data_IF_379363331676
#
_entry.id   IF_379363331676
#
_cell.length_a   1.000
_cell.length_b   1.000
_cell.length_c   1.000
_cell.angle_alpha   90.00
_cell.angle_beta   90.00
_cell.angle_gamma   90.00
#
_symmetry.space_group_name_H-M   'P 1'
#
loop_
_entity.id
_entity.type
_entity.pdbx_description
1 polymer ?
#
# COMPACT_ATOMS: atom_id res chain seq x y z
N UNK A 1 17.37 5.86 -21.95
CA UNK A 1 16.55 6.74 -22.50
C UNK A 1 16.41 7.66 -23.90
N UNK A 2 17.72 7.59 -24.40
CA UNK A 2 17.73 7.82 -26.00
C UNK A 2 17.28 7.43 -26.74
N UNK A 3 16.69 6.30 -26.79
CA UNK A 3 15.96 5.36 -27.68
C UNK A 3 14.48 5.80 -28.25
N UNK A 4 14.16 6.14 -26.87
CA UNK A 4 12.37 6.45 -26.73
C UNK A 4 12.32 8.00 -27.67
N UNK A 5 12.99 8.83 -27.56
CA UNK A 5 12.55 10.00 -28.22
C UNK A 5 13.14 9.97 -29.78
N UNK A 6 14.21 8.90 -29.95
CA UNK A 6 14.74 8.70 -31.54
C UNK A 6 13.22 8.12 -32.28
N UNK A 7 12.94 7.11 -31.48
CA UNK A 7 11.54 6.24 -31.79
C UNK A 7 10.31 7.59 -32.29
N UNK A 8 10.30 8.12 -31.10
CA UNK A 8 9.02 8.96 -31.18
C UNK A 8 9.46 10.37 -32.42
N UNK A 9 10.46 11.11 -32.20
CA UNK A 9 10.97 11.38 -33.06
C UNK A 9 10.40 11.29 -34.97
N UNK A 10 11.06 9.99 -35.19
CA UNK A 10 11.30 8.79 -36.29
C UNK A 10 9.71 8.68 -36.89
N UNK A 11 8.91 8.47 -35.72
CA UNK A 11 7.45 8.06 -36.34
C UNK A 11 6.63 9.78 -36.25
N UNK A 12 6.93 10.79 -35.91
CA UNK A 12 6.83 12.21 -36.35
C UNK A 12 6.98 13.03 -37.72
N UNK A 13 8.56 12.23 -38.14
CA UNK A 13 8.76 12.72 -39.47
C UNK A 13 8.49 12.24 -40.11
N UNK A 14 8.06 10.50 -40.04
CA UNK A 14 7.38 10.11 -41.01
C UNK A 14 5.67 10.18 -41.01
N UNK A 15 4.80 11.08 -40.04
CA UNK A 15 4.10 11.48 -39.99
C UNK A 15 3.14 12.70 -40.99
N UNK A 16 4.72 13.38 -41.32
CA UNK A 16 4.72 14.39 -41.85
C UNK A 16 5.16 14.82 -43.42
N UNK A 17 5.58 13.97 -43.85
CA UNK A 17 5.57 13.44 -45.22
C UNK A 17 4.64 12.94 -46.32
N UNK A 18 3.51 12.34 -45.58
CA UNK A 18 2.03 12.28 -47.02
C UNK A 18 0.94 13.18 -46.35
N UNK A 19 1.36 14.33 -46.97
CA UNK A 19 -0.29 14.72 -46.87
C UNK A 19 -0.98 15.54 -45.69
N UNK A 20 -1.27 16.73 -45.76
CA UNK A 20 -1.67 17.38 -44.25
C UNK A 20 -3.30 16.96 -44.60
N UNK A 21 -3.19 16.24 -43.02
CA UNK A 21 -3.91 15.69 -42.36
C UNK A 21 -4.70 16.60 -41.64
N UNK A 22 -6.10 16.46 -41.87
CA UNK A 22 -7.00 17.86 -41.01
C UNK A 22 -6.26 17.67 -39.50
N UNK A 23 -6.81 18.79 -39.13
CA UNK A 23 -6.27 18.86 -37.24
C UNK A 23 -7.15 17.93 -36.54
N UNK A 24 -8.39 17.33 -36.91
CA UNK A 24 -9.73 16.54 -36.54
C UNK A 24 -9.10 15.09 -36.69
N UNK A 25 -8.20 14.80 -37.87
CA UNK A 25 -7.73 13.86 -38.19
C UNK A 25 -6.23 13.28 -37.54
N UNK A 26 -5.21 14.54 -36.92
CA UNK A 26 -4.68 14.24 -36.10
C UNK A 26 -5.13 14.21 -34.70
N UNK A 27 -5.85 14.71 -34.55
CA UNK A 27 -6.28 14.54 -32.74
C UNK A 27 -7.19 13.14 -32.37
N UNK A 28 -7.71 12.77 -33.92
CA UNK A 28 -8.61 11.01 -33.92
C UNK A 28 -6.67 10.70 -33.95
N UNK A 29 -5.89 10.90 -34.89
CA UNK A 29 -4.56 9.62 -34.74
C UNK A 29 -3.76 9.90 -33.35
N UNK A 30 -4.03 10.68 -32.73
CA UNK A 30 -3.19 11.10 -30.80
C UNK A 30 -4.31 9.91 -30.40
N UNK A 31 -5.18 10.36 -30.21
CA UNK A 31 -6.55 9.47 -29.44
C UNK A 31 -6.37 8.26 -29.54
N UNK A 32 -6.27 7.50 -31.06
CA UNK A 32 -5.74 6.38 -30.94
C UNK A 32 -4.66 5.66 -30.74
N UNK A 33 -3.12 6.71 -30.52
CA UNK A 33 -1.77 6.23 -30.18
C UNK A 33 -2.59 6.09 -28.36
N UNK A 34 -3.08 7.36 -28.59
CA UNK A 34 -2.91 7.36 -26.49
C UNK A 34 -3.64 6.10 -26.34
N UNK A 35 -5.10 5.73 -27.02
CA UNK A 35 -5.98 4.55 -26.89
C UNK A 35 -5.28 3.36 -26.95
N UNK A 36 -4.22 3.20 -27.87
CA UNK A 36 -3.43 2.11 -28.03
C UNK A 36 -1.96 2.31 -26.85
N UNK A 37 -1.85 2.87 -26.31
CA UNK A 37 -1.47 3.03 -25.55
C UNK A 37 -1.44 3.11 -23.63
N UNK A 38 -2.84 2.90 -24.08
CA UNK A 38 -4.02 3.10 -22.52
C UNK A 38 -4.45 1.54 -22.61
N UNK A 39 -4.59 0.87 -23.63
CA UNK A 39 -4.99 -0.50 -24.06
C UNK A 39 -4.17 -1.39 -23.55
N UNK A 40 -2.78 -1.33 -23.18
CA UNK A 40 -1.79 -2.41 -22.90
C UNK A 40 -1.49 -2.36 -21.36
N UNK A 41 -2.81 -1.98 -20.65
CA UNK A 41 -3.17 -1.66 -19.11
C UNK A 41 -3.27 -3.59 -18.90
N UNK A 42 -2.32 -4.82 -19.12
CA UNK A 42 -2.27 -5.62 -17.85
C UNK A 42 -1.78 -4.78 -16.96
N UNK A 43 -2.53 -4.71 -15.88
CA UNK A 43 -1.98 -4.31 -14.84
C UNK A 43 -0.31 -4.61 -14.32
N UNK A 44 0.53 -3.73 -14.39
CA UNK A 44 1.79 -4.36 -14.77
C UNK A 44 2.13 -4.75 -12.94
N UNK A 45 2.46 -5.89 -12.19
CA UNK A 45 2.22 -6.43 -11.07
C UNK A 45 3.48 -5.84 -10.62
N UNK A 46 3.54 -4.39 -9.87
CA UNK A 46 4.64 -4.13 -9.19
C UNK A 46 5.83 -5.15 -8.67
N UNK A 47 5.26 -5.70 -8.04
CA UNK A 47 5.97 -7.47 -7.34
C UNK A 47 6.84 -7.83 -8.36
N UNK A 48 6.24 -8.24 -8.77
CA UNK A 48 6.59 -9.07 -10.53
C UNK A 48 8.03 -7.98 -11.19
N UNK A 49 7.17 -7.21 -11.08
CA UNK A 49 8.21 -5.89 -12.15
C UNK A 49 9.49 -5.92 -11.29
N UNK A 50 9.36 -6.03 -9.84
CA UNK A 50 10.43 -5.50 -9.08
C UNK A 50 10.97 -6.76 -8.46
N UNK A 51 11.10 -8.00 -9.41
CA UNK A 51 11.25 -8.89 -9.06
C UNK A 51 11.07 -9.85 -7.69
N UNK A 52 10.23 -9.81 -7.04
CA UNK A 52 9.35 -10.11 -5.69
C UNK A 52 8.79 -11.58 -6.57
N UNK A 53 8.66 -12.43 -5.93
CA UNK A 53 7.83 -13.97 -5.79
C UNK A 53 6.32 -13.37 -5.19
N UNK A 54 5.33 -13.45 -5.69
CA UNK A 54 4.08 -13.08 -5.34
C UNK A 54 3.55 -14.19 -4.03
N UNK A 55 4.07 -13.96 -2.30
CA UNK A 55 3.99 -14.90 -1.66
C UNK A 55 2.05 -15.06 -1.77
N UNK A 56 1.62 -16.45 -1.82
CA UNK A 56 0.13 -16.17 -1.42
C UNK A 56 0.01 -16.44 -0.15
N UNK A 57 0.87 -16.75 0.91
CA UNK A 57 0.80 -16.58 2.21
C UNK A 57 1.58 -15.28 2.70
N UNK A 58 1.20 -14.39 3.37
CA UNK A 58 1.74 -13.24 4.10
C UNK A 58 2.75 -12.15 3.50
N UNK A 59 2.14 -11.08 2.55
CA UNK A 59 2.78 -9.99 2.02
C UNK A 59 3.13 -9.28 2.95
N UNK A 60 3.37 -9.74 4.15
CA UNK A 60 4.75 -9.36 5.57
C UNK A 60 5.20 -10.19 6.28
N UNK A 61 5.70 -11.30 5.46
CA UNK A 61 6.66 -12.39 5.86
C UNK A 61 7.75 -11.47 6.26
N UNK A 62 8.56 -12.27 6.91
CA UNK A 62 9.87 -11.94 7.26
C UNK A 62 10.67 -11.68 6.74
N UNK A 63 10.61 -13.01 5.73
CA UNK A 63 11.44 -13.27 4.01
C UNK A 63 10.89 -12.36 3.08
N UNK A 64 10.05 -11.84 3.26
CA UNK A 64 9.42 -10.97 1.84
C UNK A 64 9.96 -9.18 2.37
N UNK A 65 9.67 -9.40 3.65
CA UNK A 65 10.36 -8.07 4.23
C UNK A 65 12.20 -7.23 3.85
N UNK A 66 12.47 -8.68 4.15
CA UNK A 66 13.60 -8.49 4.28
C UNK A 66 14.23 -8.94 2.54
N UNK A 67 13.49 -9.23 1.54
CA UNK A 67 13.45 -9.07 -0.23
C UNK A 67 13.45 -7.91 -0.18
N UNK A 68 12.59 -6.90 0.54
CA UNK A 68 12.40 -5.65 -0.07
C UNK A 68 13.12 -4.71 0.59
N UNK A 69 13.72 -5.19 1.76
CA UNK A 69 14.86 -4.17 2.13
C UNK A 69 16.12 -4.24 1.61
N UNK A 70 16.61 -5.44 0.96
CA UNK A 70 17.67 -5.86 0.37
C UNK A 70 17.22 -5.16 -1.25
N UNK A 71 16.25 -4.65 -1.76
CA UNK A 71 16.35 -3.81 -3.11
C UNK A 71 17.09 -2.83 -3.39
N UNK A 72 17.73 -3.16 -4.63
CA UNK A 72 19.05 -2.03 -4.90
C UNK A 72 18.78 -0.34 -4.87
N UNK A 73 16.88 -0.55 -5.40
CA UNK A 73 17.00 1.01 -5.46
C UNK A 73 15.98 1.39 -3.84
N UNK A 74 16.31 2.16 -3.25
CA UNK A 74 15.61 2.18 -2.26
C UNK A 74 14.17 2.64 -2.15
N UNK A 75 13.90 3.92 -3.64
CA UNK A 75 12.75 4.18 -3.72
C UNK A 75 12.24 3.62 -3.63
N UNK A 76 12.47 2.23 -4.83
CA UNK A 76 11.44 1.32 -5.43
C UNK A 76 11.10 0.70 -4.26
N UNK A 77 11.83 0.26 -2.63
CA UNK A 77 11.81 -0.57 -1.79
C UNK A 77 10.19 0.40 -1.12
N UNK A 78 10.76 1.25 -0.77
CA UNK A 78 9.80 2.87 -0.03
C UNK A 78 8.44 2.71 -0.98
N UNK A 79 8.21 2.76 -2.53
CA UNK A 79 6.93 2.43 -3.09
C UNK A 79 6.60 1.44 -3.04
N UNK A 80 7.03 0.07 -2.47
CA UNK A 80 6.10 -1.26 -2.84
C UNK A 80 5.47 -1.25 -1.44
N UNK A 81 6.44 -0.92 -0.36
CA UNK A 81 5.91 -1.00 1.44
C UNK A 81 5.06 0.43 1.18
N UNK A 82 4.91 1.62 0.73
CA UNK A 82 4.11 2.44 0.90
C UNK A 82 2.82 1.72 0.34
N UNK A 83 2.64 1.29 -1.30
CA UNK A 83 1.49 0.61 -1.66
C UNK A 83 0.91 -0.61 -1.22
N UNK A 84 1.76 -1.21 -0.26
CA UNK A 84 1.46 -2.63 0.30
C UNK A 84 0.52 -2.18 1.71
N UNK A 85 1.19 -1.36 2.20
CA UNK A 85 0.56 -0.78 4.10
C UNK A 85 -0.90 0.04 3.43
N UNK A 86 -0.76 0.68 2.77
CA UNK A 86 -2.13 1.38 2.19
C UNK A 86 -2.99 0.68 1.84
N UNK A 87 -3.20 -0.49 0.80
CA UNK A 87 -3.92 -1.36 0.62
C UNK A 87 -4.34 -2.01 1.74
N UNK A 88 -3.13 -2.62 2.69
CA UNK A 88 -3.69 -3.39 3.95
C UNK A 88 -4.55 -2.16 4.88
N UNK A 89 -4.06 -1.58 4.98
CA UNK A 89 -4.71 -0.02 5.96
C UNK A 89 -6.14 -0.15 5.57
N UNK A 90 -6.27 -0.04 4.21
CA UNK A 90 -7.91 0.08 3.65
C UNK A 90 -8.84 -0.89 4.10
N UNK A 91 -8.23 -2.10 3.87
CA UNK A 91 -9.01 -3.57 4.54
C UNK A 91 -8.75 -3.54 6.02
N UNK A 92 -7.97 -3.07 6.54
CA UNK A 92 -8.50 -2.62 8.34
C UNK A 92 -9.49 -1.51 8.18
N UNK A 93 -9.42 -0.61 8.12
CA UNK A 93 -10.52 0.42 7.95
C UNK A 93 -11.87 0.04 7.48
N UNK A 94 -12.11 -1.51 6.98
CA UNK A 94 -13.38 -1.86 6.53
C UNK A 94 -13.59 -2.68 7.47
N UNK A 95 -12.84 -3.35 8.40
CA UNK A 95 -13.06 -4.20 9.71
C UNK A 95 -12.96 -3.52 11.18
N UNK A 96 -12.00 -2.60 11.41
CA UNK A 96 -12.17 -2.37 12.32
C UNK A 96 -11.50 -0.97 12.25
N UNK A 97 -12.29 0.22 12.27
CA UNK A 97 -12.14 1.61 12.37
C UNK A 97 -11.17 2.29 13.27
N UNK A 98 -10.90 1.70 14.23
CA UNK A 98 -9.68 2.36 15.48
C UNK A 98 -8.77 1.80 15.06
N UNK A 99 -8.21 0.58 14.51
CA UNK A 99 -6.76 0.18 14.07
C UNK A 99 -6.54 0.60 12.37
N UNK A 100 -7.20 0.76 11.81
CA UNK A 100 -7.44 1.11 10.46
C UNK A 100 -7.27 2.83 10.92
N UNK A 101 -7.80 3.20 11.39
CA UNK A 101 -7.44 5.02 11.66
C UNK A 101 -6.05 4.86 12.36
N UNK A 102 -5.46 4.21 13.14
CA UNK A 102 -4.03 4.29 13.52
C UNK A 102 -3.44 3.90 12.76
N UNK A 103 -3.47 3.43 11.91
CA UNK A 103 -2.64 2.43 10.97
C UNK A 103 -2.27 3.58 9.80
N UNK A 104 -3.60 4.38 9.42
CA UNK A 104 -3.60 5.41 8.59
C UNK A 104 -2.33 6.41 9.09
N UNK A 105 -2.65 6.70 10.41
CA UNK A 105 -1.81 7.61 11.05
C UNK A 105 -0.15 7.46 10.90
N UNK A 106 0.39 6.75 11.15
CA UNK A 106 1.07 5.79 11.58
C UNK A 106 1.94 5.76 10.22
N UNK A 107 1.51 5.55 9.06
CA UNK A 107 1.66 5.29 7.65
C UNK A 107 1.99 6.45 6.96
N UNK A 108 0.82 7.66 7.14
CA UNK A 108 1.26 9.22 6.94
C UNK A 108 2.30 9.78 7.55
N UNK A 109 2.37 9.63 9.03
CA UNK A 109 3.53 10.17 9.94
C UNK A 109 5.13 9.63 9.09
N UNK A 110 5.40 8.69 9.21
CA UNK A 110 6.42 8.20 8.60
C UNK A 110 6.32 8.16 6.99
N UNK A 111 5.47 8.45 5.84
CA UNK A 111 5.60 9.55 4.30
C UNK A 111 6.11 10.89 5.49
N UNK A 112 5.36 11.66 5.67
CA UNK A 112 5.88 12.65 5.82
C UNK A 112 7.09 13.02 6.45
N UNK A 113 7.90 12.65 7.43
CA UNK A 113 9.15 12.35 7.28
C UNK A 113 10.07 12.26 7.03
N UNK A 114 9.52 11.15 5.88
CA UNK A 114 10.34 11.08 4.47
C UNK A 114 10.48 12.31 3.49
N UNK A 115 9.42 12.93 3.37
CA UNK A 115 9.10 13.71 2.17
C UNK A 115 9.73 15.33 2.91
N UNK A 116 10.01 15.17 3.99
CA UNK A 116 10.22 16.64 5.01
C UNK A 116 11.93 16.43 5.25
N UNK A 117 12.67 15.53 4.01
CA UNK A 117 14.08 14.80 4.86
C UNK A 117 14.24 14.76 6.31
N UNK A 118 13.72 14.62 7.15
CA UNK A 118 13.66 14.49 8.46
C UNK A 118 14.21 13.25 8.81
N UNK A 119 14.53 12.16 7.92
CA UNK A 119 14.84 11.03 8.46
C UNK A 119 15.16 10.54 6.81
N UNK A 120 16.36 9.13 6.88
CA UNK A 120 16.61 8.93 5.62
C UNK A 120 16.31 7.90 4.95
N UNK A 121 16.01 7.43 3.57
CA UNK A 121 15.37 6.47 2.68
C UNK A 121 15.49 5.17 3.85
N UNK A 122 16.72 4.67 4.46
CA UNK A 122 17.10 3.41 4.87
C UNK A 122 15.65 3.48 6.69
N UNK A 123 16.02 4.65 7.36
CA UNK A 123 15.08 4.60 8.27
C UNK A 123 13.31 4.83 8.30
N UNK A 124 13.12 5.24 6.75
CA UNK A 124 12.03 5.00 6.53
C UNK A 124 11.59 4.15 5.98
N UNK A 125 12.61 3.01 5.30
CA UNK A 125 12.12 1.78 5.31
C UNK A 125 12.21 0.66 6.35
N UNK A 126 12.88 0.99 7.24
CA UNK A 126 12.75 0.42 9.08
C UNK A 126 11.61 0.71 9.72
N UNK A 127 11.28 2.14 9.43
CA UNK A 127 9.75 2.54 10.18
C UNK A 127 7.82 2.08 9.50
N UNK A 128 8.52 1.53 7.95
CA UNK A 128 7.32 0.76 7.22
C UNK A 128 7.36 -0.61 7.76
N UNK A 129 8.36 -1.32 7.71
CA UNK A 129 8.77 -2.27 7.72
C UNK A 129 8.03 -2.89 9.45
N UNK A 130 8.55 -1.87 9.99
CA UNK A 130 7.61 -2.40 11.71
C UNK A 130 6.48 -1.72 12.07
N UNK A 131 6.02 -0.88 10.83
CA UNK A 131 4.54 -1.08 10.89
C UNK A 131 3.68 -2.20 10.25
N UNK A 132 4.14 -2.37 9.15
CA UNK A 132 3.94 -4.31 8.60
C UNK A 132 3.86 -5.36 9.25
N UNK A 133 4.94 -5.48 10.73
CA UNK A 133 4.90 -5.91 11.88
C UNK A 133 3.51 -5.92 12.89
N UNK A 134 3.41 -4.58 13.12
CA UNK A 134 2.78 -4.31 14.13
C UNK A 134 1.24 -4.60 13.69
N UNK A 135 0.68 -4.48 12.09
CA UNK A 135 -0.43 -4.80 11.20
C UNK A 135 -0.45 -6.11 11.78
N UNK A 136 0.67 -6.74 11.30
CA UNK A 136 0.61 -8.71 11.54
C UNK A 136 0.17 -8.86 12.76
N UNK A 137 0.97 -8.41 13.72
CA UNK A 137 1.07 -9.20 15.13
C UNK A 137 -0.88 -8.40 15.30
N UNK A 138 -1.62 -7.77 15.54
CA UNK A 138 -2.81 -6.93 15.54
C UNK A 138 -3.69 -8.48 15.03
N UNK A 139 -3.68 -8.66 13.65
CA UNK A 139 -4.31 -9.84 13.55
C UNK A 139 -4.20 -11.16 13.84
N UNK A 140 -3.35 -11.46 13.82
CA UNK A 140 -2.45 -12.95 14.99
C UNK A 140 -3.29 -12.46 16.22
N UNK A 141 -3.59 -11.53 17.26
CA UNK A 141 -3.89 -11.28 18.29
C UNK A 141 -5.84 -11.32 18.02
N UNK A 142 -6.13 -10.73 17.11
CA UNK A 142 -7.88 -11.42 16.98
C UNK A 142 -7.77 -12.52 16.71
N UNK A 143 -6.95 -13.57 16.38
CA UNK A 143 -7.14 -14.83 15.98
C UNK A 143 -6.85 -15.72 17.28
N UNK A 144 -5.88 -14.93 18.24
CA UNK A 144 -5.93 -15.90 19.47
C UNK A 144 -6.64 -15.05 20.36
N UNK A 145 -7.18 -14.31 20.62
CA UNK A 145 -9.00 -14.22 21.45
C UNK A 145 -9.88 -14.72 21.76
N UNK A 146 -9.61 -15.14 20.16
CA UNK A 146 -11.25 -16.08 19.55
C UNK A 146 -12.36 -15.34 19.55
N UNK A 147 -12.28 -13.96 19.40
CA UNK A 147 -13.24 -13.11 18.97
C UNK A 147 -13.58 -13.45 17.42
N UNK A 148 -14.95 -12.79 17.28
CA UNK A 148 -15.45 -12.59 15.57
C UNK A 148 -14.70 -11.13 15.40
N UNK A 149 -14.55 -10.80 14.04
CA UNK A 149 -14.51 -9.66 13.73
C UNK A 149 -15.04 -8.33 13.66
N UNK A 150 -16.42 -8.16 14.93
CA UNK A 150 -17.23 -7.18 14.78
C UNK A 150 -16.83 -7.57 16.42
N UNK A 151 -16.92 -8.26 17.21
CA UNK A 151 -16.24 -8.43 18.63
C UNK A 151 -14.99 -7.91 18.82
N UNK A 152 -13.67 -8.06 18.08
CA UNK A 152 -12.75 -7.16 18.08
C UNK A 152 -12.41 -6.10 17.67
N UNK A 153 -13.30 -5.43 16.85
CA UNK A 153 -13.81 -4.08 16.79
C UNK A 153 -14.08 -3.26 17.66
N UNK A 154 -15.26 -3.90 18.33
CA UNK A 154 -16.20 -3.22 19.41
C UNK A 154 -14.55 -3.75 20.60
N UNK A 155 -14.07 -4.85 20.86
CA UNK A 155 -13.34 -4.50 22.16
C UNK A 155 -12.19 -2.92 21.71
N UNK A 156 -11.48 -2.71 20.88
CA UNK A 156 -10.60 -2.00 20.70
C UNK A 156 -10.90 -0.66 20.31
N UNK A 157 -12.41 -0.43 19.94
CA UNK A 157 -13.17 0.63 20.41
C UNK A 157 -13.34 0.94 21.81
N UNK A 158 -13.88 -0.14 22.92
CA UNK A 158 -13.82 0.34 24.07
C UNK A 158 -12.36 0.57 24.70
N UNK A 159 -10.87 -0.14 24.23
CA UNK A 159 -10.05 0.35 24.84
C UNK A 159 -9.52 1.91 23.94
N UNK A 160 -9.82 1.97 23.17
CA UNK A 160 -9.68 3.15 22.69
C UNK A 160 -10.56 4.56 23.12
N UNK A 161 -11.53 4.05 23.78
CA UNK A 161 -12.65 5.37 24.25
C UNK A 161 -12.19 5.30 25.92
N UNK A 162 -11.74 4.13 26.57
CA UNK A 162 -11.58 4.37 27.45
C UNK A 162 -9.71 3.57 27.88
N UNK A 163 -8.83 4.30 28.15
CA UNK A 163 -7.56 4.11 28.59
C UNK A 163 -7.10 3.51 29.84
N UNK A 164 -7.98 3.52 30.25
CA UNK A 164 -8.43 3.05 31.67
C UNK A 164 -9.03 1.62 31.88
N UNK A 165 -9.65 1.30 30.93
CA UNK A 165 -10.52 0.31 30.51
C UNK A 165 -9.58 -1.19 30.97
N UNK A 166 -8.70 -1.29 30.33
CA UNK A 166 -7.42 -2.75 29.97
C UNK A 166 -6.81 -2.65 31.58
N UNK A 167 -6.92 -1.25 32.43
CA UNK A 167 -6.36 -1.61 33.49
C UNK A 167 -7.10 -2.25 34.70
N UNK A 168 -8.41 -1.60 34.47
CA UNK A 168 -9.36 -1.75 35.26
C UNK A 168 -10.04 -3.41 35.20
N UNK A 169 -10.45 -3.39 33.81
CA UNK A 169 -11.16 -4.86 33.78
C UNK A 169 -10.50 -5.99 33.39
N UNK A 170 -9.13 -5.46 32.38
CA UNK A 170 -8.52 -6.10 31.86
C UNK A 170 -8.78 -7.19 30.44
N UNK A 171 -8.19 -7.91 29.80
CA UNK A 171 -8.32 -8.50 28.95
C UNK A 171 -9.35 -9.37 28.93
N UNK A 172 -9.43 -10.28 30.09
CA UNK A 172 -10.72 -10.79 29.57
C UNK A 172 -12.02 -10.14 30.31
N UNK A 173 -11.96 -9.18 30.62
CA UNK A 173 -13.03 -8.85 31.55
C UNK A 173 -13.45 -7.40 30.16
N UNK A 174 -12.57 -6.72 29.08
CA UNK A 174 -13.15 -6.48 28.07
C UNK A 174 -14.24 -7.38 26.96
N UNK A 175 -13.21 -8.76 27.14
CA UNK A 175 -13.41 -10.21 26.30
C UNK A 175 -14.81 -10.43 26.37
N UNK A 176 -15.22 -10.56 27.43
CA UNK A 176 -16.44 -11.11 27.94
C UNK A 176 -17.63 -9.66 27.63
N UNK A 177 -17.52 -8.13 28.04
CA UNK A 177 -17.78 -7.21 27.16
C UNK A 177 -18.07 -7.29 25.62
N UNK A 178 -17.85 -7.25 24.73
CA UNK A 178 -17.21 -7.40 23.86
C UNK A 178 -18.40 -8.77 23.42
N UNK A 179 -18.42 -9.63 23.61
CA UNK A 179 -19.04 -11.41 23.39
C UNK A 179 -20.21 -11.06 23.72
N UNK A 180 -21.22 -10.34 24.63
CA UNK A 180 -22.14 -10.34 25.06
C UNK A 180 -22.80 -9.10 24.25
N UNK A 181 -22.29 -8.24 23.98
CA UNK A 181 -22.87 -6.86 23.38
C UNK A 181 -23.21 -6.83 21.82
N UNK A 182 -22.08 -7.63 21.51
CA UNK A 182 -22.52 -7.86 19.93
C UNK A 182 -23.08 -9.33 19.40
#
# INVERSE_FOLDING_TARGET
EVGFFQTVRSALAKATVEGAKTPEELDSAVRQIVSKAVVSDEVVDIFSAAGLKRPELSIFSDEFLEEVRRLPYRNLALEVLRKLLNDETKTWSKRNLVLGRQFSEMLEATIRKYQNRSIDAAQVISSLIDLAKNMRAARDRGAMLGLTQEEEAFYDALVAADGTALGVLGDSGLREIAKQLV
#
